data_IF_126092239318
#
_entry.id   IF_126092239318
#
_cell.length_a   1.000
_cell.length_b   1.000
_cell.length_c   1.000
_cell.angle_alpha   90.00
_cell.angle_beta   90.00
_cell.angle_gamma   90.00
#
_symmetry.space_group_name_H-M   'P 1'
#
loop_
_entity.id
_entity.type
_entity.pdbx_description
1 polymer ?
#
# COMPACT_ATOMS: atom_id res chain seq x y z
N UNK A 1 14.79 -4.36 42.78
CA UNK A 1 14.75 -5.58 42.10
C UNK A 1 13.89 -5.87 41.09
N UNK A 2 12.99 -5.25 41.37
CA UNK A 2 11.63 -5.94 40.43
C UNK A 2 11.50 -5.06 39.33
N UNK A 3 12.66 -4.17 38.89
CA UNK A 3 12.44 -3.73 37.03
C UNK A 3 12.84 -4.77 36.74
N UNK A 4 13.62 -5.67 35.95
CA UNK A 4 13.95 -6.19 35.05
C UNK A 4 13.06 -7.36 34.56
N UNK A 5 12.44 -7.27 35.23
CA UNK A 5 10.98 -8.58 34.67
C UNK A 5 10.02 -7.90 33.97
N UNK A 6 9.59 -6.91 34.63
CA UNK A 6 8.99 -5.45 33.62
C UNK A 6 8.87 -5.72 32.39
N UNK A 7 10.64 -4.93 32.24
CA UNK A 7 11.04 -4.84 30.81
C UNK A 7 11.21 -6.03 29.90
N UNK A 8 11.58 -7.19 30.68
CA UNK A 8 11.44 -8.43 29.61
C UNK A 8 9.45 -8.68 28.92
N UNK A 9 9.00 -8.55 30.22
CA UNK A 9 7.26 -8.57 29.40
C UNK A 9 6.85 -7.37 28.56
N UNK A 10 7.65 -6.68 28.85
CA UNK A 10 6.62 -5.58 27.79
C UNK A 10 7.60 -5.80 26.18
N UNK A 11 8.77 -5.89 26.39
CA UNK A 11 9.36 -6.70 25.24
C UNK A 11 8.99 -7.36 24.41
N UNK A 12 8.54 -8.91 24.92
CA UNK A 12 7.97 -9.79 24.79
C UNK A 12 6.56 -9.59 23.94
N UNK A 13 5.50 -8.78 24.88
CA UNK A 13 4.29 -8.34 24.35
C UNK A 13 4.29 -7.42 23.13
N UNK A 14 5.28 -6.74 23.00
CA UNK A 14 5.55 -5.31 21.92
C UNK A 14 6.49 -6.32 20.35
N UNK A 15 6.62 -7.53 20.46
CA UNK A 15 7.15 -8.44 19.72
C UNK A 15 5.70 -9.55 19.02
N UNK A 16 5.03 -9.85 19.74
CA UNK A 16 3.93 -10.84 19.81
C UNK A 16 2.93 -10.06 18.76
N UNK A 17 2.81 -8.42 19.28
CA UNK A 17 1.81 -7.67 18.33
C UNK A 17 2.60 -7.42 16.81
N UNK A 18 3.66 -7.07 16.63
CA UNK A 18 4.79 -6.68 15.72
C UNK A 18 4.25 -8.20 14.78
N UNK A 19 4.52 -9.03 15.25
CA UNK A 19 4.69 -10.86 14.32
C UNK A 19 2.98 -10.65 14.16
N UNK A 20 2.41 -10.69 14.87
CA UNK A 20 0.85 -10.69 14.81
C UNK A 20 0.42 -9.98 13.49
N UNK A 21 0.78 -8.52 13.50
CA UNK A 21 0.62 -7.64 12.68
C UNK A 21 0.93 -7.42 11.23
N UNK A 22 2.31 -8.32 11.30
CA UNK A 22 2.89 -8.69 9.83
C UNK A 22 2.40 -10.06 9.01
N UNK A 23 2.11 -11.52 10.36
CA UNK A 23 0.86 -12.21 9.56
C UNK A 23 -0.22 -11.73 8.90
N UNK A 24 -0.95 -10.86 10.19
CA UNK A 24 -2.29 -10.74 9.75
C UNK A 24 -2.40 -10.00 8.30
N UNK A 25 -1.36 -8.84 8.17
CA UNK A 25 -1.16 -7.97 6.99
C UNK A 25 -0.85 -8.83 5.43
N UNK A 26 0.19 -9.98 5.88
CA UNK A 26 0.80 -10.50 4.45
C UNK A 26 -0.83 -11.29 4.07
N UNK A 27 -1.12 -11.99 5.33
CA UNK A 27 -2.34 -13.03 4.63
C UNK A 27 -3.36 -12.39 4.22
N UNK A 28 -3.59 -11.40 4.28
CA UNK A 28 -5.17 -10.40 3.90
C UNK A 28 -4.05 -9.74 2.48
N UNK A 29 -3.07 -9.45 1.91
CA UNK A 29 -2.49 -9.47 1.25
C UNK A 29 -2.33 -10.62 0.37
N UNK A 30 -1.95 -11.76 0.44
CA UNK A 30 -2.36 -12.66 -0.36
C UNK A 30 -3.11 -12.87 -0.51
N UNK A 31 -4.74 -13.07 -0.03
CA UNK A 31 -6.13 -12.94 -0.26
C UNK A 31 -6.10 -12.01 -1.71
N UNK A 32 -5.66 -10.95 -1.10
CA UNK A 32 -5.96 -9.85 -2.23
C UNK A 32 -4.91 -10.75 -3.95
N UNK A 33 -3.96 -11.34 -3.93
CA UNK A 33 -3.46 -11.98 -4.88
C UNK A 33 -4.10 -12.70 -5.69
N UNK A 34 -4.46 -13.98 -4.41
CA UNK A 34 -5.88 -14.53 -4.54
C UNK A 34 -6.74 -14.55 -5.78
N UNK A 35 -7.44 -13.32 -5.15
CA UNK A 35 -8.48 -13.28 -5.67
C UNK A 35 -8.23 -12.54 -7.38
N UNK A 36 -7.36 -11.42 -7.57
CA UNK A 36 -6.60 -11.42 -8.54
C UNK A 36 -6.24 -12.38 -9.85
N UNK A 37 -5.55 -13.43 -9.38
CA UNK A 37 -5.79 -14.40 -10.05
C UNK A 37 -6.64 -15.27 -10.62
N UNK A 38 -7.58 -15.65 -9.72
CA UNK A 38 -9.07 -16.48 -9.92
C UNK A 38 -9.68 -15.51 -10.84
N UNK A 39 -10.19 -14.23 -10.57
CA UNK A 39 -10.90 -13.29 -11.11
C UNK A 39 -10.43 -12.66 -12.19
N UNK A 40 -9.43 -11.58 -12.42
CA UNK A 40 -8.77 -10.96 -12.95
C UNK A 40 -8.26 -11.81 -14.32
N UNK A 41 -6.91 -12.75 -13.69
CA UNK A 41 -6.59 -14.18 -14.60
C UNK A 41 -6.73 -14.72 -15.03
N UNK A 42 -8.29 -14.95 -14.58
CA UNK A 42 -9.45 -16.36 -15.53
C UNK A 42 -8.18 -17.58 -14.62
N UNK A 43 -7.59 -17.68 -13.49
CA UNK A 43 -7.04 -18.88 -13.15
C UNK A 43 -5.98 -19.53 -13.81
N UNK A 44 -5.37 -17.80 -14.43
CA UNK A 44 -4.12 -18.32 -15.46
C UNK A 44 -2.67 -17.72 -14.39
N UNK A 45 -1.66 -18.45 -14.43
CA UNK A 45 -0.32 -18.07 -13.52
C UNK A 45 0.25 -17.58 -14.55
N UNK A 46 1.10 -15.97 -14.34
CA UNK A 46 2.02 -15.31 -15.21
C UNK A 46 2.91 -15.15 -13.86
N UNK A 47 4.64 -15.67 -14.71
CA UNK A 47 5.20 -14.77 -13.62
C UNK A 47 5.19 -13.23 -13.37
N UNK A 48 5.00 -12.29 -14.30
CA UNK A 48 4.93 -11.13 -14.54
C UNK A 48 3.24 -10.41 -14.25
N UNK A 49 2.13 -11.35 -13.86
CA UNK A 49 0.86 -11.06 -14.02
C UNK A 49 0.42 -9.41 -13.33
N UNK A 50 1.41 -9.59 -11.93
CA UNK A 50 0.94 -8.33 -11.72
C UNK A 50 1.77 -6.96 -11.94
N UNK A 51 2.84 -7.12 -12.81
CA UNK A 51 3.38 -5.89 -13.20
C UNK A 51 4.03 -4.89 -12.47
N UNK A 52 3.54 -3.54 -12.48
CA UNK A 52 3.95 -2.35 -11.59
C UNK A 52 2.85 -2.13 -10.37
N UNK A 53 1.96 -3.05 -10.51
CA UNK A 53 0.70 -2.69 -9.20
C UNK A 53 0.91 -2.41 -7.92
N UNK A 54 1.73 -3.60 -7.42
CA UNK A 54 2.47 -3.42 -6.18
C UNK A 54 3.17 -1.91 -5.96
N UNK A 55 3.75 -2.14 -6.73
CA UNK A 55 4.65 -0.42 -6.89
C UNK A 55 3.11 0.51 -6.15
N UNK A 56 2.07 0.47 -6.94
CA UNK A 56 1.13 1.28 -7.04
C UNK A 56 0.29 1.18 -5.89
N UNK A 57 0.06 0.06 -5.37
CA UNK A 57 -0.35 -0.09 -4.05
C UNK A 57 0.38 0.75 -3.31
N UNK A 58 1.55 0.43 -2.77
CA UNK A 58 2.58 1.02 -1.79
C UNK A 58 2.60 2.74 -2.00
N UNK A 59 2.14 3.16 -3.57
CA UNK A 59 2.31 4.36 -3.26
C UNK A 59 0.91 4.91 -3.09
N UNK A 60 0.30 4.39 -3.19
CA UNK A 60 -2.02 4.60 -2.37
C UNK A 60 -1.53 4.71 -0.63
N UNK A 61 -0.68 3.41 -0.32
CA UNK A 61 -0.40 3.66 1.58
C UNK A 61 -0.14 4.63 1.71
N UNK A 62 1.07 5.25 0.76
CA UNK A 62 1.91 6.73 1.11
C UNK A 62 0.54 8.33 0.88
N UNK A 63 -0.25 8.03 -0.35
CA UNK A 63 -1.41 8.76 -0.74
C UNK A 63 -2.11 9.14 0.43
N UNK A 64 -2.32 7.81 0.46
CA UNK A 64 -3.70 8.06 2.01
C UNK A 64 -3.17 8.37 4.02
N UNK A 65 -1.74 8.49 3.69
CA UNK A 65 -1.20 9.48 5.33
C UNK A 65 -1.41 8.23 6.03
N UNK A 66 -1.09 7.10 5.64
CA UNK A 66 -1.31 5.60 6.66
C UNK A 66 -2.42 5.52 7.32
N UNK A 67 -3.61 6.26 6.70
CA UNK A 67 -5.23 6.44 7.32
C UNK A 67 -5.86 5.46 6.84
N UNK A 68 -6.37 4.30 7.07
CA UNK A 68 -7.08 2.85 6.74
C UNK A 68 -8.41 3.34 6.42
N UNK A 69 -8.96 3.84 6.96
CA UNK A 69 -10.52 4.57 6.51
C UNK A 69 -10.32 5.06 4.88
N UNK A 70 -9.47 5.82 4.96
CA UNK A 70 -9.04 6.63 3.58
C UNK A 70 -8.23 5.97 2.64
N UNK A 71 -7.68 4.76 2.87
CA UNK A 71 -7.09 4.04 1.79
C UNK A 71 -8.56 3.04 1.43
N UNK A 72 -9.96 2.90 1.77
CA UNK A 72 -10.67 2.16 1.52
C UNK A 72 -11.23 3.02 0.08
N UNK A 73 -11.39 4.27 0.82
CA UNK A 73 -11.80 5.28 -0.14
C UNK A 73 -11.13 5.37 -1.41
N UNK A 74 -9.50 5.52 -1.19
CA UNK A 74 -8.29 5.72 -2.21
C UNK A 74 -8.35 5.03 -3.26
N UNK A 75 -8.74 3.28 -2.89
CA UNK A 75 -8.39 2.08 -3.57
C UNK A 75 -9.85 1.87 -4.47
N UNK A 76 -10.80 2.29 -4.46
CA UNK A 76 -11.98 2.78 -5.00
C UNK A 76 -11.85 3.62 -6.45
N UNK A 77 -11.48 5.04 -6.08
CA UNK A 77 -11.21 5.94 -6.75
C UNK A 77 -10.11 5.58 -7.99
N UNK A 78 -8.56 4.79 -6.90
CA UNK A 78 -7.82 4.50 -7.97
C UNK A 78 -8.40 3.52 -8.58
N UNK A 79 -9.23 2.37 -8.18
CA UNK A 79 -9.81 1.34 -9.07
C UNK A 79 -10.49 1.73 -10.28
N UNK A 80 -11.70 2.71 -10.36
CA UNK A 80 -12.12 2.95 -10.92
C UNK A 80 -11.24 4.29 -12.30
N UNK A 81 -10.35 4.71 -11.48
CA UNK A 81 -9.22 5.53 -12.74
C UNK A 81 -8.99 4.99 -13.51
N UNK A 82 -8.48 3.49 -12.99
CA UNK A 82 -7.56 2.53 -13.56
C UNK A 82 -8.66 1.33 -15.18
N UNK A 83 -9.79 1.95 -14.09
CA UNK A 83 -10.81 1.03 -15.19
C UNK A 83 -10.86 2.06 -15.98
N UNK A 84 -11.02 3.04 -16.28
CA UNK A 84 -11.20 4.41 -16.80
C UNK A 84 -11.05 4.39 -18.58
N UNK A 85 -9.56 4.20 -18.68
CA UNK A 85 -9.01 3.65 -19.74
C UNK A 85 -9.57 2.17 -20.69
N UNK A 86 -10.26 1.60 -20.03
CA UNK A 86 -11.03 0.77 -20.89
C UNK A 86 -12.09 1.32 -21.58
N UNK A 87 -12.47 2.27 -21.03
CA UNK A 87 -14.25 2.98 -21.94
C UNK A 87 -13.79 3.79 -22.61
N UNK A 88 -12.28 4.14 -22.84
CA UNK A 88 -11.84 4.81 -24.46
C UNK A 88 -12.33 4.43 -25.64
N UNK A 89 -12.86 4.82 -26.42
CA UNK A 89 -13.42 4.43 -27.73
C UNK A 89 -12.17 3.89 -28.54
N UNK A 90 -12.14 3.19 -29.08
CA UNK A 90 -11.02 1.93 -29.98
C UNK A 90 -10.22 2.74 -31.15
N UNK A 91 -11.22 3.71 -31.42
CA UNK A 91 -10.54 4.88 -32.25
C UNK A 91 -9.60 5.88 -32.30
N UNK A 92 -9.10 6.59 -30.56
CA UNK A 92 -8.40 6.84 -30.06
C UNK A 92 -6.75 6.33 -30.46
N UNK A 93 -6.19 7.37 -30.69
CA UNK A 93 -4.32 6.90 -31.03
C UNK A 93 -3.75 6.52 -29.59
N UNK A 94 -3.33 5.53 -30.25
CA UNK A 94 -2.47 4.99 -29.01
C UNK A 94 -1.95 5.77 -27.86
N UNK A 95 -1.37 6.75 -28.12
CA UNK A 95 -0.91 7.35 -27.32
C UNK A 95 -1.24 8.21 -26.34
N UNK A 96 -2.63 8.35 -26.87
CA UNK A 96 -3.46 8.79 -25.57
C UNK A 96 -4.73 7.97 -24.75
N UNK A 97 -4.10 6.61 -24.99
CA UNK A 97 -4.58 5.41 -24.07
C UNK A 97 -3.47 5.26 -23.09
N UNK A 98 -1.94 5.16 -23.97
CA UNK A 98 -1.00 5.47 -22.61
C UNK A 98 -1.02 6.74 -21.83
N UNK A 99 -0.95 7.87 -22.28
CA UNK A 99 -1.51 8.46 -21.19
C UNK A 99 -2.71 8.54 -20.30
N UNK A 100 -3.66 7.88 -20.47
CA UNK A 100 -4.76 7.60 -19.30
C UNK A 100 -3.92 6.99 -18.46
N UNK A 101 -2.77 5.48 -18.60
CA UNK A 101 -2.56 5.00 -17.80
C UNK A 101 -1.74 5.52 -16.81
N UNK A 102 -1.16 6.65 -17.60
CA UNK A 102 -0.13 7.18 -16.74
C UNK A 102 -0.75 8.25 -15.43
N UNK A 103 -2.10 8.70 -15.67
CA UNK A 103 -3.03 9.30 -14.76
C UNK A 103 -2.69 8.65 -13.16
N UNK A 104 -3.51 7.31 -12.88
CA UNK A 104 -3.33 7.32 -11.62
C UNK A 104 -1.49 7.76 -10.83
N UNK A 105 -0.42 7.87 -11.68
CA UNK A 105 0.76 8.26 -11.23
C UNK A 105 0.56 9.51 -11.22
N UNK A 106 0.49 10.27 -12.23
CA UNK A 106 0.05 11.71 -11.54
C UNK A 106 -0.41 11.84 -10.65
N UNK A 107 -1.66 11.53 -10.42
CA UNK A 107 -2.14 11.94 -9.37
C UNK A 107 -1.31 11.58 -8.04
N UNK A 108 -0.94 10.93 -7.74
CA UNK A 108 -0.03 10.21 -6.82
C UNK A 108 1.04 10.86 -6.46
N UNK A 109 1.57 11.39 -7.60
CA UNK A 109 2.63 12.31 -7.93
C UNK A 109 2.31 14.24 -7.10
N UNK A 110 0.91 14.18 -7.65
CA UNK A 110 0.86 15.65 -7.11
C UNK A 110 0.07 15.97 -5.78
N UNK A 111 -0.34 14.42 -5.22
CA UNK A 111 -1.07 14.52 -4.11
C UNK A 111 0.14 14.41 -2.85
N UNK A 112 1.44 13.91 -3.34
CA UNK A 112 2.74 13.52 -2.30
C UNK A 112 3.08 15.22 -2.31
N UNK A 113 3.64 15.71 -3.07
CA UNK A 113 3.74 16.91 -3.19
C UNK A 113 2.90 18.09 -2.39
N UNK A 114 1.56 18.05 -2.47
CA UNK A 114 0.75 18.68 -1.09
C UNK A 114 1.21 18.56 -0.27
N UNK A 115 0.70 17.23 0.26
CA UNK A 115 1.52 16.32 1.74
C UNK A 115 2.60 16.85 2.10
N UNK A 116 4.02 16.91 1.37
CA UNK A 116 4.93 17.21 1.34
C UNK A 116 5.23 18.84 2.09
N UNK A 117 4.14 19.49 1.23
CA UNK A 117 4.29 21.06 1.08
C UNK A 117 3.54 21.38 2.58
N UNK A 118 2.34 20.77 3.22
CA UNK A 118 1.73 20.94 4.73
C UNK A 118 2.23 20.48 5.57
N UNK A 119 3.85 19.79 5.86
CA UNK A 119 4.33 19.57 6.90
C UNK A 119 3.65 19.55 7.92
N UNK A 120 1.91 18.75 7.84
CA UNK A 120 1.76 18.53 9.36
C UNK A 120 1.92 17.61 10.07
N UNK A 121 2.28 16.79 11.63
CA UNK A 121 2.71 16.41 12.28
C UNK A 121 1.45 15.35 12.06
N UNK A 122 0.67 15.06 11.86
CA UNK A 122 -0.67 13.78 11.55
C UNK A 122 -0.06 13.46 10.31
N UNK A 123 0.29 13.90 9.15
CA UNK A 123 0.68 13.52 8.15
C UNK A 123 2.15 12.86 7.85
N UNK A 124 2.82 12.49 9.16
CA UNK A 124 3.82 11.67 8.81
C UNK A 124 3.73 10.05 9.03
N UNK A 125 4.86 9.78 8.45
CA UNK A 125 4.68 8.35 8.77
C UNK A 125 4.77 7.95 10.10
N UNK A 126 4.69 6.61 10.47
CA UNK A 126 4.60 5.93 11.87
C UNK A 126 6.61 6.11 12.06
N UNK A 127 6.64 6.57 13.66
CA UNK A 127 8.24 6.79 13.81
C UNK A 127 9.05 5.44 13.68
N UNK A 128 8.62 4.62 13.93
CA UNK A 128 8.96 2.80 13.50
C UNK A 128 9.75 2.34 12.28
N UNK A 129 8.63 3.40 11.61
CA UNK A 129 8.88 3.17 10.01
C UNK A 129 9.92 3.07 9.05
N UNK A 130 11.04 2.08 8.63
CA UNK A 130 12.12 1.73 8.17
C UNK A 130 13.31 2.20 9.28
N UNK A 131 13.06 2.27 10.55
CA UNK A 131 13.81 1.26 11.63
C UNK A 131 14.18 0.28 11.68
N UNK A 132 15.71 -0.50 11.83
CA UNK A 132 15.51 -2.07 11.81
C UNK A 132 15.35 -2.14 12.87
N UNK A 133 14.57 -3.81 13.27
CA UNK A 133 14.00 -4.39 14.19
C UNK A 133 15.45 -5.14 14.69
N UNK A 134 15.86 -4.49 15.98
CA UNK A 134 16.81 -5.78 16.80
C UNK A 134 16.11 -6.05 17.84
N UNK A 135 16.07 -6.92 17.98
CA UNK A 135 15.69 -7.77 19.64
C UNK A 135 15.97 -7.64 20.57
N UNK A 136 17.96 -7.11 20.85
CA UNK A 136 18.48 -6.68 21.29
C UNK A 136 18.98 -4.81 22.12
N UNK A 137 18.22 -4.31 21.04
CA UNK A 137 18.20 -3.16 21.13
C UNK A 137 17.68 -2.80 22.43
N UNK A 138 18.21 -2.21 23.38
CA UNK A 138 17.23 -1.42 24.84
C UNK A 138 17.17 -0.14 24.56
#
# INVERSE_FOLDING_TARGET
>A
EIMPSLVGSEMCIRDRYKYLATCIGSMIAGLGGLYYVMDYASGVWSNNAFGDRGWLAIALVIFTIWRPNVSVLASILFGGLYILYLYIPTGTQMAVKELYKMLPYVITLIVLIIVSLRKKREDQPPASLGLSYFREER
#
